data_IF_992854282650
#
_entry.id   IF_992854282650
#
_cell.length_a   1.000
_cell.length_b   1.000
_cell.length_c   1.000
_cell.angle_alpha   90.00
_cell.angle_beta   90.00
_cell.angle_gamma   90.00
#
_symmetry.space_group_name_H-M   'P 1'
#
loop_
_entity.id
_entity.type
_entity.pdbx_description
1 polymer ?
#
# COMPACT_ATOMS: atom_id res chain seq x y z
N UNK A 1 -13.03 -0.69 1.55
CA UNK A 1 -14.50 -0.45 2.08
C UNK A 1 -14.63 1.04 1.44
N UNK A 2 -15.68 1.75 1.74
CA UNK A 2 -16.56 2.95 1.30
C UNK A 2 -15.19 3.98 1.65
N UNK A 3 -14.87 4.73 0.51
CA UNK A 3 -14.18 6.30 1.16
C UNK A 3 -15.33 6.81 1.97
N UNK A 4 -14.98 7.36 3.52
CA UNK A 4 -15.36 8.40 3.97
C UNK A 4 -15.80 9.76 3.80
N UNK A 5 -16.23 10.11 2.80
CA UNK A 5 -16.41 11.13 2.56
C UNK A 5 -16.86 12.45 4.00
N UNK A 6 -15.95 13.18 4.23
CA UNK A 6 -16.33 14.50 5.58
C UNK A 6 -15.94 15.90 5.10
N UNK A 7 -16.87 16.44 5.62
CA UNK A 7 -17.00 18.13 5.47
C UNK A 7 -16.26 18.86 6.71
N UNK A 8 -15.21 19.69 6.71
CA UNK A 8 -14.44 19.96 7.52
C UNK A 8 -14.69 21.72 7.14
N UNK A 9 -15.48 22.17 8.76
CA UNK A 9 -14.72 23.93 8.65
C UNK A 9 -13.93 24.49 9.25
N UNK A 10 -13.45 25.17 8.57
CA UNK A 10 -11.70 25.69 8.66
C UNK A 10 -12.01 26.82 9.68
N UNK A 11 -11.31 26.51 10.65
CA UNK A 11 -10.96 27.81 11.92
C UNK A 11 -9.10 27.95 11.89
N UNK A 12 -8.72 27.55 11.05
CA UNK A 12 -7.35 27.96 11.01
C UNK A 12 -6.95 28.11 9.37
N UNK A 13 -7.30 28.82 8.84
CA UNK A 13 -6.90 28.86 7.47
C UNK A 13 -5.36 29.06 6.98
N UNK A 14 -4.92 28.36 5.79
CA UNK A 14 -3.68 28.38 5.31
C UNK A 14 -2.95 29.28 5.68
N UNK A 15 -1.52 29.59 5.98
CA UNK A 15 -1.06 30.78 6.26
C UNK A 15 -1.54 31.40 7.92
N UNK A 16 -2.57 31.34 8.54
CA UNK A 16 -3.00 31.95 9.82
C UNK A 16 -2.06 31.44 11.11
N UNK A 17 -2.05 31.94 12.19
CA UNK A 17 -0.97 31.95 13.21
C UNK A 17 -2.79 31.60 14.17
N UNK A 18 -1.76 30.94 15.45
CA UNK A 18 -2.23 31.02 16.92
C UNK A 18 -2.22 32.44 17.69
N UNK A 19 -3.59 32.84 17.72
CA UNK A 19 -3.74 34.56 18.86
C UNK A 19 -2.29 34.04 19.77
N UNK A 20 -2.21 33.26 20.51
CA UNK A 20 -1.18 33.27 21.81
C UNK A 20 -0.04 32.57 21.47
N UNK A 21 0.46 32.37 19.77
CA UNK A 21 1.68 32.25 19.05
C UNK A 21 1.37 32.29 18.13
N UNK A 22 2.25 33.74 17.63
CA UNK A 22 1.68 34.59 16.56
C UNK A 22 3.25 34.12 15.46
N UNK A 23 4.02 33.07 16.29
CA UNK A 23 5.26 32.65 15.08
C UNK A 23 4.61 31.46 14.91
N UNK A 24 3.79 30.49 15.13
CA UNK A 24 3.49 29.27 14.83
C UNK A 24 2.50 28.95 13.52
N UNK A 25 2.90 29.36 12.18
CA UNK A 25 2.23 29.66 11.35
C UNK A 25 1.82 28.42 10.79
N UNK A 26 0.23 27.78 10.37
CA UNK A 26 -0.29 26.93 9.71
C UNK A 26 -0.04 26.92 8.53
N UNK A 27 0.59 25.73 7.75
CA UNK A 27 1.34 25.53 6.77
C UNK A 27 -0.07 24.95 5.90
N UNK A 28 -0.97 24.49 6.21
CA UNK A 28 -2.02 23.77 5.76
C UNK A 28 -3.13 24.01 6.88
N UNK A 29 -4.96 23.83 5.82
CA UNK A 29 -5.83 24.29 6.75
C UNK A 29 -6.36 23.64 7.60
N UNK A 30 -6.86 23.91 8.90
CA UNK A 30 -7.07 23.30 9.98
C UNK A 30 -8.34 23.56 10.41
N UNK A 31 -9.07 22.40 11.02
CA UNK A 31 -10.34 22.58 11.47
C UNK A 31 -11.35 21.67 12.24
N UNK A 32 -12.46 21.84 11.81
CA UNK A 32 -13.33 20.47 12.72
C UNK A 32 -14.48 19.90 11.70
N UNK A 33 -14.43 18.66 11.73
CA UNK A 33 -15.67 17.82 11.00
C UNK A 33 -17.02 18.44 11.26
N UNK A 34 -17.80 18.46 10.62
CA UNK A 34 -19.62 18.71 10.39
C UNK A 34 -20.57 17.48 10.47
N UNK A 35 -20.27 17.05 11.41
CA UNK A 35 -21.40 16.22 11.59
C UNK A 35 -22.68 16.13 11.35
N UNK A 36 -23.69 15.37 10.66
CA UNK A 36 -25.48 15.84 10.55
C UNK A 36 -26.25 15.72 12.03
N UNK A 37 -25.42 15.39 12.92
CA UNK A 37 -26.05 15.22 14.27
C UNK A 37 -26.02 16.30 15.38
N UNK A 38 -24.98 17.33 14.53
CA UNK A 38 -24.42 18.59 15.04
C UNK A 38 -25.39 19.86 14.76
N UNK A 39 -26.40 19.37 13.58
CA UNK A 39 -27.83 20.42 13.27
C UNK A 39 -28.73 20.52 13.96
N UNK A 40 -28.97 19.11 14.72
CA UNK A 40 -29.76 19.23 15.69
C UNK A 40 -29.81 18.64 17.14
N UNK A 41 -29.61 19.77 18.19
CA UNK A 41 -29.19 19.81 19.53
C UNK A 41 -28.10 18.67 20.23
N UNK A 42 -27.05 18.89 19.68
CA UNK A 42 -25.87 18.22 20.14
C UNK A 42 -24.68 19.42 20.85
N UNK A 43 -24.91 19.10 22.60
CA UNK A 43 -24.21 19.42 23.22
C UNK A 43 -23.13 18.87 23.91
N UNK A 44 -22.20 18.43 22.63
CA UNK A 44 -21.05 18.02 22.97
C UNK A 44 -20.13 18.95 22.57
N UNK A 45 -19.37 19.28 23.65
CA UNK A 45 -18.29 20.70 23.29
C UNK A 45 -17.47 20.06 22.76
N UNK A 46 -16.86 18.82 22.61
CA UNK A 46 -15.68 18.69 21.81
C UNK A 46 -15.98 17.98 20.23
N UNK A 47 -15.31 18.92 19.67
CA UNK A 47 -15.61 19.07 17.84
C UNK A 47 -14.58 18.04 17.92
N UNK A 48 -14.78 17.26 16.82
CA UNK A 48 -13.91 16.26 15.82
C UNK A 48 -12.80 17.36 15.08
N UNK A 49 -11.64 17.51 15.46
CA UNK A 49 -10.67 18.38 14.82
C UNK A 49 -9.89 17.26 13.39
N UNK A 50 -9.70 17.83 12.78
CA UNK A 50 -9.00 17.83 11.04
C UNK A 50 -8.25 18.80 10.20
N UNK A 51 -7.69 17.94 10.20
CA UNK A 51 -6.31 18.74 8.77
C UNK A 51 -6.92 18.81 7.62
N UNK A 52 -6.58 19.16 7.05
CA UNK A 52 -6.92 19.61 5.31
C UNK A 52 -5.30 19.69 4.78
N UNK A 53 -4.95 18.17 3.85
CA UNK A 53 -4.13 17.91 3.12
C UNK A 53 -4.01 18.42 1.34
N UNK A 54 -3.27 18.79 0.96
CA UNK A 54 -3.25 19.08 -0.54
C UNK A 54 -4.63 20.21 -0.98
N UNK A 55 -5.27 21.02 0.07
CA UNK A 55 -6.18 22.05 -0.28
C UNK A 55 -5.28 23.33 -0.57
N UNK A 56 -4.03 24.13 -1.36
CA UNK A 56 -3.26 24.79 -1.31
C UNK A 56 -3.27 26.02 -1.63
N UNK A 57 -4.71 26.02 -0.87
CA UNK A 57 -5.58 27.51 -0.83
C UNK A 57 -6.25 27.93 0.68
N UNK A 58 -6.64 28.77 1.36
CA UNK A 58 -7.13 29.14 2.18
C UNK A 58 -8.57 28.94 2.05
N UNK A 59 -9.56 28.42 2.84
CA UNK A 59 -10.63 28.08 2.57
C UNK A 59 -11.51 28.34 3.97
N UNK A 60 -12.83 28.28 4.03
CA UNK A 60 -13.65 28.52 4.83
C UNK A 60 -14.37 27.35 5.40
N UNK A 61 -14.33 25.82 4.33
CA UNK A 61 -14.90 24.79 4.52
C UNK A 61 -14.28 24.49 3.52
N UNK A 62 -14.98 22.63 3.29
CA UNK A 62 -13.93 22.24 2.24
C UNK A 62 -14.16 20.39 2.68
N UNK A 63 -15.24 19.89 1.45
CA UNK A 63 -15.28 18.19 1.56
C UNK A 63 -14.55 17.53 0.81
N UNK A 64 -14.02 16.71 1.68
CA UNK A 64 -12.89 15.31 1.74
C UNK A 64 -13.04 14.31 1.81
N UNK A 65 -11.67 13.47 1.60
CA UNK A 65 -12.34 11.81 2.09
C UNK A 65 -11.05 11.85 3.27
N UNK A 66 -11.80 11.19 4.12
CA UNK A 66 -10.94 10.74 5.32
C UNK A 66 -9.76 10.18 4.98
N UNK A 67 -8.86 10.17 5.32
CA UNK A 67 -7.79 8.93 4.56
C UNK A 67 -6.56 8.53 5.50
N UNK A 68 -6.57 9.45 7.25
CA UNK A 68 -5.73 9.20 8.06
C UNK A 68 -6.52 9.50 9.44
N UNK A 69 -6.13 9.14 10.84
CA UNK A 69 -6.33 9.86 11.94
C UNK A 69 -5.14 9.60 12.63
N UNK A 70 -4.95 11.11 13.07
CA UNK A 70 -3.46 11.02 14.28
C UNK A 70 -4.13 11.20 15.15
N UNK A 71 -3.39 9.57 15.88
CA UNK A 71 -3.55 9.83 17.42
C UNK A 71 -2.54 9.70 18.13
N UNK A 72 -3.07 10.52 19.13
CA UNK A 72 -1.91 10.82 20.57
C UNK A 72 -2.10 9.52 21.64
N UNK A 73 -0.87 9.20 22.40
CA UNK A 73 -0.80 8.34 23.42
C UNK A 73 -0.70 9.31 24.95
N UNK A 74 -0.65 10.18 24.82
CA UNK A 74 -0.57 11.17 25.84
C UNK A 74 -1.75 12.41 26.44
N UNK A 75 -2.47 11.81 24.57
CA UNK A 75 -3.66 12.88 24.61
C UNK A 75 -5.07 11.91 24.16
N UNK A 76 -6.26 11.90 24.56
CA UNK A 76 -7.46 11.28 24.68
C UNK A 76 -7.88 11.88 23.27
N UNK A 77 -7.62 12.89 22.39
CA UNK A 77 -7.69 13.70 21.38
C UNK A 77 -7.49 12.43 19.85
N UNK A 78 -8.11 13.39 19.07
CA UNK A 78 -7.44 12.26 17.49
C UNK A 78 -7.68 13.85 16.71
N UNK A 79 -7.13 13.51 15.77
CA UNK A 79 -7.22 14.57 14.73
C UNK A 79 -7.64 13.79 13.21
N UNK A 80 -8.49 13.78 12.56
CA UNK A 80 -9.12 13.67 11.15
C UNK A 80 -8.00 14.22 9.79
N UNK A 81 -7.48 13.40 9.03
CA UNK A 81 -6.21 14.06 8.00
C UNK A 81 -7.47 14.00 7.02
N UNK A 82 -7.89 14.80 5.65
CA UNK A 82 -8.57 15.01 4.87
C UNK A 82 -8.24 15.17 3.41
N UNK A 83 -8.21 14.56 3.01
CA UNK A 83 -7.19 14.79 1.44
C UNK A 83 -8.86 14.96 0.48
N UNK A 84 -8.18 15.99 -1.04
CA UNK A 84 -8.91 15.61 -2.19
C UNK A 84 -9.21 13.84 -2.54
N UNK A 85 -10.23 14.06 -3.11
CA UNK A 85 -10.38 12.19 -3.73
C UNK A 85 -9.44 11.57 -4.23
N UNK A 86 -8.81 12.45 -5.44
CA UNK A 86 -7.58 12.39 -6.28
C UNK A 86 -6.18 12.53 -6.08
N UNK A 87 -6.02 12.39 -4.44
CA UNK A 87 -4.57 12.58 -4.35
C UNK A 87 -4.43 11.42 -3.03
N UNK A 88 -3.42 10.91 -3.31
CA UNK A 88 -3.07 9.50 -2.77
C UNK A 88 -1.56 10.27 -1.85
N UNK A 89 -1.94 9.74 -0.73
CA UNK A 89 -0.69 10.01 0.41
C UNK A 89 -0.22 8.64 0.99
N UNK A 90 1.43 8.43 0.90
CA UNK A 90 1.72 7.49 1.88
C UNK A 90 2.03 8.05 3.51
N UNK A 91 1.49 7.31 4.29
CA UNK A 91 2.01 7.39 5.83
C UNK A 91 3.14 8.57 6.14
N UNK A 92 4.24 8.71 5.67
CA UNK A 92 5.52 9.43 5.54
C UNK A 92 5.09 10.30 5.73
N UNK A 93 4.27 10.85 4.16
CA UNK A 93 4.50 12.08 3.38
C UNK A 93 3.42 12.67 4.84
N UNK A 94 2.26 11.88 5.06
CA UNK A 94 1.23 12.52 5.76
C UNK A 94 2.14 12.87 7.38
N UNK A 95 2.96 12.19 8.00
CA UNK A 95 3.72 11.99 8.76
C UNK A 95 4.21 13.86 8.99
N UNK A 96 5.30 14.10 7.88
CA UNK A 96 5.71 15.40 7.69
C UNK A 96 5.17 16.20 7.66
N UNK A 97 3.62 16.38 6.53
CA UNK A 97 3.10 17.11 6.33
C UNK A 97 2.53 17.84 7.68
N UNK A 98 2.09 16.60 8.95
CA UNK A 98 1.16 17.32 10.14
C UNK A 98 2.02 17.61 11.12
N UNK A 99 3.29 17.29 10.77
CA UNK A 99 4.78 17.06 11.91
C UNK A 99 4.14 19.00 12.89
N UNK A 100 4.30 19.61 11.47
CA UNK A 100 3.88 21.19 12.45
C UNK A 100 3.35 21.49 13.81
N UNK A 101 2.29 20.57 13.81
CA UNK A 101 1.52 20.66 15.16
C UNK A 101 1.58 19.64 15.37
N UNK A 102 1.95 17.79 14.99
CA UNK A 102 1.84 16.53 15.89
C UNK A 102 3.40 16.54 16.08
N UNK A 103 3.87 17.32 16.47
CA UNK A 103 5.35 16.97 16.55
C UNK A 103 5.70 17.38 18.26
N UNK A 104 4.51 18.02 19.33
CA UNK A 104 4.46 18.23 20.18
C UNK A 104 3.81 17.18 20.91
N UNK A 105 3.23 16.40 20.40
CA UNK A 105 2.73 15.01 21.44
C UNK A 105 3.72 13.48 20.95
N UNK A 106 3.37 12.84 21.91
CA UNK A 106 3.50 11.51 21.89
C UNK A 106 2.36 10.68 20.73
N UNK A 107 2.28 10.73 19.35
CA UNK A 107 1.54 10.33 18.82
C UNK A 107 2.14 9.51 17.33
N UNK A 108 1.40 9.02 16.65
CA UNK A 108 1.37 8.39 15.07
C UNK A 108 0.25 8.22 14.57
N UNK A 109 0.49 8.19 13.29
CA UNK A 109 -0.55 8.27 11.87
C UNK A 109 -1.38 6.87 11.71
N UNK A 110 -2.22 6.99 11.71
CA UNK A 110 -3.41 5.82 11.58
C UNK A 110 -3.96 5.74 9.84
N UNK A 111 -3.54 5.03 8.96
CA UNK A 111 -4.22 5.34 7.59
C UNK A 111 -5.37 5.01 8.00
N UNK A 112 -6.94 5.36 7.61
CA UNK A 112 -7.95 4.94 7.53
C UNK A 112 -8.41 3.54 6.92
N UNK A 113 -7.56 2.93 5.25
CA UNK A 113 -7.91 1.97 4.73
C UNK A 113 -6.40 1.22 5.05
N UNK A 114 -6.06 0.98 5.94
CA UNK A 114 -4.57 0.19 6.50
C UNK A 114 -4.70 -0.81 6.05
N UNK A 115 -3.89 -1.99 5.51
CA UNK A 115 -4.30 -3.05 4.88
C UNK A 115 -3.94 -3.93 6.42
N UNK A 116 -5.27 -4.90 6.40
CA UNK A 116 -4.67 -5.91 7.80
C UNK A 116 -4.31 -7.59 7.17
N UNK A 117 -3.25 -7.49 7.95
CA UNK A 117 -2.64 -9.18 7.77
C UNK A 117 -2.28 -9.92 8.70
N UNK A 118 -3.33 -11.34 8.38
CA UNK A 118 -3.09 -12.32 9.45
C UNK A 118 -1.56 -12.01 9.92
N UNK A 119 -1.40 -12.69 11.22
CA UNK A 119 0.26 -12.96 12.06
C UNK A 119 -0.07 -14.44 11.79
N UNK A 120 1.13 -14.90 11.54
CA UNK A 120 1.76 -15.99 11.00
C UNK A 120 3.05 -16.21 11.78
N UNK A 121 3.54 -17.88 11.97
CA UNK A 121 5.16 -18.32 12.65
C UNK A 121 5.69 -18.44 11.33
N UNK A 122 6.96 -19.01 11.51
CA UNK A 122 7.77 -19.13 10.37
C UNK A 122 7.12 -20.45 9.28
N UNK A 123 6.83 -21.23 9.75
CA UNK A 123 6.13 -22.23 9.31
C UNK A 123 4.41 -21.94 8.60
N UNK A 124 4.42 -21.12 8.71
CA UNK A 124 2.79 -20.51 8.31
C UNK A 124 2.09 -21.11 8.81
N UNK A 125 2.14 -21.03 10.21
CA UNK A 125 1.01 -21.12 11.18
C UNK A 125 0.26 -19.95 11.73
N UNK A 126 -1.78 -20.03 11.32
CA UNK A 126 -1.85 -18.57 11.86
C UNK A 126 -1.64 -18.40 13.50
N UNK A 127 -1.14 -17.28 14.20
CA UNK A 127 -1.10 -17.07 15.64
C UNK A 127 -2.30 -16.55 16.33
N UNK A 128 -3.45 -16.49 15.29
CA UNK A 128 -4.98 -16.32 15.91
C UNK A 128 -4.84 -14.47 16.21
N UNK A 129 -4.09 -13.83 15.64
CA UNK A 129 -4.30 -12.09 15.42
C UNK A 129 -3.82 -11.66 14.47
N UNK A 130 -3.96 -10.39 13.77
CA UNK A 130 -3.93 -9.76 12.87
C UNK A 130 -2.66 -8.76 12.55
N UNK A 131 -1.94 -8.09 12.60
CA UNK A 131 -0.92 -6.97 12.36
C UNK A 131 -1.44 -6.39 10.95
N UNK A 132 -1.01 -5.18 11.27
CA UNK A 132 -1.03 -3.76 10.31
C UNK A 132 0.37 -3.66 9.24
N UNK A 133 -0.42 -3.47 8.52
CA UNK A 133 0.63 -2.94 6.94
C UNK A 133 1.78 -2.11 7.39
N UNK A 134 1.25 -1.05 8.35
CA UNK A 134 2.77 -0.29 8.71
C UNK A 134 3.30 -1.27 10.00
N UNK A 135 3.13 -1.75 10.59
CA UNK A 135 3.94 -2.24 11.48
C UNK A 135 5.04 -3.38 10.57
N UNK A 136 5.37 -3.53 9.17
CA UNK A 136 6.24 -4.46 8.50
C UNK A 136 7.29 -3.70 8.51
N UNK A 137 8.04 -3.05 9.02
CA UNK A 137 9.50 -2.78 9.75
C UNK A 137 9.73 -2.66 11.11
N UNK A 138 8.59 -3.01 11.65
CA UNK A 138 8.51 -2.92 13.06
C UNK A 138 8.12 -4.53 13.82
N UNK A 139 8.19 -5.04 12.89
CA UNK A 139 7.00 -7.04 12.85
C UNK A 139 8.07 -7.19 14.11
N UNK A 140 7.38 -8.28 15.39
CA UNK A 140 8.01 -8.73 16.28
C UNK A 140 8.83 -10.03 15.77
N UNK A 141 9.82 -10.41 16.62
CA UNK A 141 10.51 -11.36 16.44
C UNK A 141 9.50 -12.67 16.40
N UNK A 142 9.39 -13.85 15.62
CA UNK A 142 8.76 -14.93 15.23
C UNK A 142 7.21 -14.76 14.63
N UNK A 143 7.72 -13.37 14.50
CA UNK A 143 6.04 -13.24 13.65
C UNK A 143 6.06 -13.01 12.45
N UNK A 144 5.49 -13.65 11.32
CA UNK A 144 5.16 -13.22 9.57
C UNK A 144 4.02 -12.80 8.98
N UNK A 145 4.08 -12.30 7.98
CA UNK A 145 2.94 -11.80 7.09
C UNK A 145 3.35 -12.83 5.93
N UNK A 146 2.41 -13.39 5.10
CA UNK A 146 2.59 -13.43 3.94
C UNK A 146 2.43 -12.65 2.66
N UNK A 147 3.25 -13.07 1.65
CA UNK A 147 3.69 -12.05 0.30
C UNK A 147 3.53 -12.85 -0.55
N UNK A 148 3.14 -11.90 -1.70
CA UNK A 148 2.64 -13.00 -3.05
C UNK A 148 3.59 -12.42 -4.14
N UNK A 149 3.69 -13.17 -5.44
CA UNK A 149 4.97 -12.65 -6.73
C UNK A 149 4.12 -13.63 -7.87
N UNK A 150 3.68 -12.79 -8.55
CA UNK A 150 3.23 -13.68 -10.00
C UNK A 150 3.90 -13.39 -10.81
N UNK A 151 4.49 -14.40 -11.90
CA UNK A 151 5.11 -14.41 -12.88
C UNK A 151 4.10 -14.42 -13.85
N UNK A 152 3.70 -13.64 -14.37
CA UNK A 152 2.78 -13.62 -15.53
C UNK A 152 3.61 -13.97 -17.07
N UNK A 153 2.82 -15.06 -17.67
CA UNK A 153 4.08 -15.53 -18.90
C UNK A 153 3.02 -16.13 -19.65
N UNK A 154 3.52 -15.09 -20.94
CA UNK A 154 3.05 -16.00 -22.19
C UNK A 154 3.50 -16.73 -23.13
N UNK A 155 2.35 -17.75 -23.70
CA UNK A 155 2.66 -18.81 -24.27
C UNK A 155 3.83 -18.91 -25.38
N UNK A 156 4.03 -17.97 -25.80
CA UNK A 156 5.28 -17.49 -26.69
C UNK A 156 6.19 -16.60 -25.85
N UNK A 157 6.55 -17.28 -24.92
CA UNK A 157 7.31 -17.17 -23.64
C UNK A 157 7.92 -15.19 -23.85
N UNK A 158 7.03 -14.46 -23.30
CA UNK A 158 7.32 -13.35 -22.96
C UNK A 158 7.22 -13.12 -21.25
N UNK A 159 7.67 -12.71 -20.15
CA UNK A 159 7.22 -12.21 -18.90
C UNK A 159 6.98 -10.62 -18.83
N UNK A 160 5.35 -10.69 -18.03
CA UNK A 160 5.28 -9.64 -17.48
C UNK A 160 5.90 -8.81 -16.47
N UNK A 161 6.06 -7.78 -17.05
CA UNK A 161 6.82 -6.50 -15.31
C UNK A 161 6.28 -5.71 -15.26
N UNK A 162 5.97 -5.28 -14.24
CA UNK A 162 5.47 -3.48 -14.07
C UNK A 162 6.44 -2.55 -13.77
N UNK A 163 6.61 -1.70 -13.92
CA UNK A 163 7.23 -0.14 -12.91
C UNK A 163 6.51 0.16 -11.74
N UNK A 164 7.35 -0.02 -10.51
CA UNK A 164 6.99 0.97 -9.47
C UNK A 164 6.12 2.21 -9.92
N UNK A 165 5.02 2.68 -9.14
CA UNK A 165 5.49 4.27 -8.93
C UNK A 165 6.18 5.01 -8.27
N UNK A 166 5.88 6.60 -8.81
CA UNK A 166 7.18 7.02 -7.69
C UNK A 166 7.09 7.67 -6.47
N UNK A 167 5.69 7.15 -5.94
CA UNK A 167 5.19 7.49 -4.68
C UNK A 167 5.82 6.00 -3.85
N UNK A 168 5.74 5.21 -4.41
CA UNK A 168 6.31 3.91 -3.76
C UNK A 168 7.30 4.06 -3.17
N UNK A 169 8.21 3.04 -2.14
CA UNK A 169 9.37 2.67 -1.99
C UNK A 169 10.21 2.28 -3.16
N UNK A 170 11.28 2.69 -3.64
CA UNK A 170 12.06 2.05 -4.47
C UNK A 170 11.45 2.30 -5.87
N UNK A 171 11.39 3.93 -5.85
CA UNK A 171 10.33 4.58 -6.98
C UNK A 171 10.80 4.13 -8.17
N UNK A 172 10.50 3.63 -9.55
CA UNK A 172 10.86 3.69 -10.58
C UNK A 172 11.95 2.68 -11.06
N UNK A 173 11.74 1.20 -10.11
CA UNK A 173 12.30 0.08 -10.44
C UNK A 173 10.91 -1.01 -10.89
N UNK A 174 11.77 -1.90 -11.09
CA UNK A 174 10.89 -2.80 -12.07
C UNK A 174 10.73 -4.36 -10.90
N UNK A 175 9.21 -4.34 -10.88
CA UNK A 175 9.25 -6.03 -10.37
C UNK A 175 8.16 -6.83 -11.13
N UNK A 176 8.17 -8.20 -10.52
CA UNK A 176 6.99 -9.17 -11.00
C UNK A 176 5.89 -8.30 -10.47
N UNK A 177 4.59 -8.48 -10.71
CA UNK A 177 3.27 -8.33 -9.90
C UNK A 177 3.22 -8.92 -8.53
N UNK A 178 3.27 -8.09 -7.28
CA UNK A 178 3.23 -9.20 -5.99
C UNK A 178 2.76 -7.55 -4.85
N UNK A 179 2.40 -8.48 -3.69
CA UNK A 179 1.75 -7.68 -2.59
C UNK A 179 1.17 -8.58 -1.33
N UNK A 180 1.01 -8.13 -0.22
CA UNK A 180 0.86 -9.02 0.85
C UNK A 180 -0.78 -9.39 0.76
N UNK A 181 -1.00 -10.65 1.19
CA UNK A 181 -2.07 -11.12 1.32
C UNK A 181 -3.14 -10.04 2.42
N UNK A 182 -4.07 -9.67 2.65
CA UNK A 182 -4.80 -8.98 3.07
C UNK A 182 -5.94 -10.37 4.28
N UNK A 183 -6.18 -10.05 5.44
CA UNK A 183 -6.28 -11.00 6.48
C UNK A 183 -7.21 -11.80 6.28
N UNK A 184 -7.33 -12.97 6.57
CA UNK A 184 -8.73 -14.13 5.74
C UNK A 184 -8.66 -14.68 4.23
N UNK A 185 -7.26 -13.86 3.73
CA UNK A 185 -7.49 -14.27 1.93
C UNK A 185 -6.03 -15.82 2.27
N UNK A 186 -6.45 -16.87 1.92
CA UNK A 186 -5.33 -17.47 1.08
C UNK A 186 -4.50 -16.94 0.14
N UNK A 187 -3.36 -17.35 0.04
CA UNK A 187 -2.14 -16.87 -0.84
C UNK A 187 -2.58 -16.92 -2.41
N UNK A 188 -2.94 -18.25 -3.09
CA UNK A 188 -3.35 -18.04 -4.30
C UNK A 188 -4.63 -16.91 -4.47
N UNK A 189 -5.66 -16.70 -3.39
CA UNK A 189 -6.61 -15.35 -3.32
C UNK A 189 -5.93 -13.82 -3.26
N UNK A 190 -4.67 -13.94 -2.67
CA UNK A 190 -4.46 -12.46 -2.45
C UNK A 190 -3.07 -12.38 -3.79
N UNK A 191 -2.72 -13.33 -4.54
CA UNK A 191 -2.12 -13.61 -6.01
C UNK A 191 -2.76 -12.99 -7.11
N UNK A 192 -4.50 -13.63 -6.86
CA UNK A 192 -5.40 -13.52 -7.76
C UNK A 192 -5.67 -11.84 -8.22
N UNK A 193 -5.93 -11.20 -6.65
CA UNK A 193 -6.39 -10.24 -6.40
C UNK A 193 -5.07 -9.36 -6.76
N UNK A 194 -3.72 -9.35 -5.98
CA UNK A 194 -2.43 -8.37 -7.11
C UNK A 194 -2.74 -8.23 -8.20
N UNK A 195 -2.53 -9.57 -8.82
CA UNK A 195 -2.73 -9.60 -9.85
C UNK A 195 -3.70 -8.87 -11.19
N UNK A 196 -5.16 -8.88 -10.60
CA UNK A 196 -6.09 -7.79 -10.94
C UNK A 196 -5.85 -6.78 -10.29
N UNK A 197 -5.65 -6.01 -9.20
CA UNK A 197 -5.12 -4.56 -8.67
C UNK A 197 -4.30 -3.70 -9.50
N UNK A 198 -3.04 -4.36 -9.87
CA UNK A 198 -1.93 -3.63 -10.66
C UNK A 198 -1.68 -4.14 -11.65
N UNK A 199 -2.31 -4.70 -12.49
CA UNK A 199 -2.10 -5.12 -13.90
C UNK A 199 -4.19 -5.29 -14.93
N UNK A 200 -5.16 -5.25 -13.96
CA UNK A 200 -6.29 -5.36 -14.70
C UNK A 200 -6.69 -7.10 -15.36
N UNK A 201 -5.47 -7.61 -15.11
CA UNK A 201 -5.64 -9.23 -15.42
C UNK A 201 -6.43 -10.20 -15.11
N UNK A 202 -7.48 -10.67 -15.50
CA UNK A 202 -8.25 -11.63 -14.87
C UNK A 202 -7.32 -13.26 -14.44
N UNK A 203 -6.89 -13.69 -13.51
CA UNK A 203 -6.91 -14.80 -13.15
C UNK A 203 -7.97 -15.44 -11.72
N UNK A 204 -8.76 -17.10 -12.35
CA UNK A 204 -9.00 -17.18 -10.85
C UNK A 204 -7.63 -18.23 -10.07
N UNK A 205 -7.54 -18.08 -8.53
CA UNK A 205 -6.54 -18.88 -7.73
C UNK A 205 -6.35 -20.15 -8.11
N UNK A 206 -7.68 -20.81 -8.72
CA UNK A 206 -7.16 -21.92 -8.95
C UNK A 206 -6.41 -22.24 -10.39
N UNK A 207 -6.25 -21.52 -10.99
CA UNK A 207 -5.15 -21.47 -12.16
C UNK A 207 -4.14 -21.26 -11.88
N UNK A 208 -4.05 -19.96 -11.03
CA UNK A 208 -2.05 -19.97 -10.40
C UNK A 208 -1.38 -21.51 -10.40
N UNK A 209 -0.38 -21.17 -10.99
CA UNK A 209 0.19 -22.69 -11.09
C UNK A 209 1.51 -22.17 -9.95
N UNK A 210 1.38 -23.18 -8.55
CA UNK A 210 2.30 -22.70 -7.46
C UNK A 210 3.59 -22.23 -8.02
N UNK A 211 4.83 -22.15 -7.90
CA UNK A 211 6.02 -21.78 -8.24
C UNK A 211 7.31 -22.26 -6.86
N UNK A 212 7.31 -21.56 -5.94
CA UNK A 212 8.14 -21.60 -4.92
C UNK A 212 7.81 -21.15 -3.65
N UNK A 213 8.25 -21.44 -2.04
CA UNK A 213 7.93 -21.14 -1.26
C UNK A 213 9.36 -20.19 -0.41
N UNK A 214 9.07 -19.39 0.10
CA UNK A 214 10.08 -19.24 1.10
C UNK A 214 9.56 -18.06 1.82
N UNK A 215 10.77 -18.53 3.08
CA UNK A 215 10.24 -17.48 4.40
C UNK A 215 11.89 -16.78 4.00
N UNK A 216 11.44 -15.78 4.72
CA UNK A 216 12.70 -14.52 4.75
C UNK A 216 12.60 -14.18 5.98
N UNK A 217 13.52 -14.70 7.46
CA UNK A 217 13.50 -14.48 8.76
C UNK A 217 14.06 -12.95 8.68
N UNK A 218 15.01 -12.12 7.72
CA UNK A 218 15.34 -11.01 8.52
C UNK A 218 13.97 -9.91 8.05
N UNK A 219 13.35 -10.25 7.19
CA UNK A 219 12.08 -9.54 6.91
C UNK A 219 10.81 -9.65 7.47
N UNK A 220 10.65 -10.79 7.74
CA UNK A 220 9.75 -11.19 8.42
C UNK A 220 8.56 -11.96 7.83
N UNK A 221 8.74 -12.32 6.74
CA UNK A 221 8.42 -12.34 5.16
C UNK A 221 7.65 -14.26 4.70
N UNK A 222 7.00 -14.94 4.61
CA UNK A 222 6.75 -15.95 4.04
C UNK A 222 6.43 -15.54 2.73
N UNK A 223 7.17 -15.64 1.46
CA UNK A 223 6.76 -15.85 0.13
C UNK A 223 6.26 -16.69 -0.57
N UNK A 224 5.09 -16.57 -1.38
CA UNK A 224 4.41 -17.58 -2.01
C UNK A 224 4.55 -17.06 -3.92
N UNK A 225 5.61 -17.74 -4.25
CA UNK A 225 5.49 -17.64 -6.10
C UNK A 225 4.80 -18.10 -6.69
N UNK A 226 4.05 -17.61 -7.67
CA UNK A 226 2.95 -18.25 -8.93
C UNK A 226 3.15 -17.68 -9.77
N UNK A 227 2.81 -18.78 -10.95
CA UNK A 227 2.71 -18.19 -12.36
C UNK A 227 1.32 -18.31 -12.90
N UNK A 228 1.04 -17.58 -13.80
CA UNK A 228 -0.11 -16.91 -14.43
C UNK A 228 -0.04 -17.34 -15.63
N UNK A 229 -0.25 -18.30 -16.61
CA UNK A 229 0.00 -18.48 -18.22
C UNK A 229 -1.36 -17.60 -19.21
N UNK A 230 -0.65 -17.15 -19.91
CA UNK A 230 -1.29 -16.19 -20.47
C UNK A 230 -1.56 -16.89 -22.28
N UNK A 231 -2.54 -16.56 -22.80
CA UNK A 231 -2.08 -16.88 -24.30
C UNK A 231 -1.47 -16.42 -25.36
N UNK A 232 -1.55 -15.06 -24.71
CA UNK A 232 -0.26 -13.96 -25.54
C UNK A 232 -0.62 -12.93 -24.57
N UNK A 233 0.47 -11.81 -24.92
CA UNK A 233 0.31 -10.31 -24.40
C UNK A 233 -1.12 -9.45 -24.64
N UNK A 234 -1.35 -9.11 -23.58
CA UNK A 234 -2.73 -8.63 -22.77
C UNK A 234 -2.25 -6.84 -22.44
N UNK A 235 -3.38 -6.06 -22.71
CA UNK A 235 -3.06 -4.51 -22.62
C UNK A 235 -2.98 -4.68 -21.36
N UNK A 236 -2.67 -3.91 -20.36
CA UNK A 236 -2.71 -3.71 -18.85
C UNK A 236 -3.18 -2.54 -18.52
N UNK A 237 -4.09 -2.41 -17.62
CA UNK A 237 -4.58 -1.55 -16.10
C UNK A 237 -3.84 -0.94 -15.88
N UNK A 238 -2.74 0.00 -15.28
CA UNK A 238 -2.26 -0.15 -14.69
C UNK A 238 -2.88 0.74 -13.24
N UNK A 239 -2.40 0.19 -11.65
CA UNK A 239 -2.81 0.76 -10.73
C UNK A 239 -2.58 2.00 -10.27
N UNK A 240 -3.29 2.89 -10.39
CA UNK A 240 -2.87 5.13 -10.03
C UNK A 240 -2.08 4.68 -8.42
N UNK A 241 -0.99 5.24 -8.19
CA UNK A 241 -0.18 5.19 -7.10
C UNK A 241 0.80 3.83 -6.65
N UNK A 242 0.50 2.72 -7.29
CA UNK A 242 0.75 1.66 -7.29
C UNK A 242 2.42 0.99 -8.31
N UNK A 243 1.21 1.41 -9.80
CA UNK A 243 2.16 0.80 -10.82
C UNK A 243 2.10 2.21 -11.91
N UNK A 244 3.30 2.27 -12.49
CA UNK A 244 3.00 3.26 -13.65
C UNK A 244 3.44 2.92 -14.92
N UNK A 245 4.13 1.63 -15.35
CA UNK A 245 4.78 1.28 -16.10
C UNK A 245 4.65 -0.29 -16.69
N UNK A 246 4.56 -0.92 -17.96
CA UNK A 246 4.79 -2.24 -18.08
C UNK A 246 5.44 -2.80 -19.20
N UNK A 247 5.69 -3.88 -19.42
CA UNK A 247 6.40 -4.29 -20.32
C UNK A 247 6.88 -6.05 -20.43
N UNK A 248 6.49 -6.66 -21.40
CA UNK A 248 6.48 -7.87 -21.87
C UNK A 248 8.09 -8.18 -21.96
N UNK A 249 8.74 -8.80 -21.53
CA UNK A 249 10.66 -9.41 -21.29
C UNK A 249 10.22 -10.61 -21.97
N UNK A 250 10.93 -10.61 -23.44
CA UNK A 250 11.47 -12.05 -23.82
C UNK A 250 12.13 -12.56 -22.60
N UNK A 251 12.06 -14.24 -22.62
CA UNK A 251 12.19 -14.69 -21.06
C UNK A 251 13.61 -15.01 -21.40
N UNK A 252 14.46 -15.13 -22.40
CA UNK A 252 15.95 -15.02 -22.57
C UNK A 252 16.22 -14.07 -21.94
N UNK A 253 15.41 -12.82 -22.48
CA UNK A 253 16.39 -11.37 -22.03
C UNK A 253 16.08 -11.25 -20.28
N UNK A 254 14.77 -11.61 -20.13
CA UNK A 254 14.43 -11.45 -18.48
C UNK A 254 15.29 -11.34 -17.67
N UNK A 255 15.91 -12.65 -17.33
CA UNK A 255 16.94 -12.69 -16.78
C UNK A 255 17.83 -11.51 -16.31
N UNK A 256 18.38 -11.06 -17.64
CA UNK A 256 19.57 -9.93 -17.64
C UNK A 256 18.90 -8.76 -17.34
N UNK A 257 17.52 -8.69 -17.46
CA UNK A 257 16.89 -7.53 -16.70
C UNK A 257 16.84 -7.49 -15.55
N UNK A 258 16.21 -8.66 -14.68
CA UNK A 258 16.18 -9.01 -13.41
C UNK A 258 17.40 -8.69 -12.80
N UNK A 259 18.65 -9.05 -13.22
CA UNK A 259 19.90 -8.77 -12.79
C UNK A 259 20.93 -7.05 -12.73
N UNK A 260 19.91 -6.51 -13.72
CA UNK A 260 19.76 -5.11 -14.09
C UNK A 260 19.71 -4.51 -12.73
N UNK A 261 20.09 -2.91 -12.72
CA UNK A 261 20.19 -1.81 -11.47
C UNK A 261 18.51 -1.72 -11.72
N UNK A 262 18.19 -1.19 -12.55
CA UNK A 262 16.55 -0.74 -12.55
C UNK A 262 15.49 -2.06 -12.14
N UNK A 263 16.32 -3.50 -11.93
CA UNK A 263 15.43 -4.22 -10.94
C UNK A 263 15.07 -4.38 -9.07
N UNK A 264 13.93 -4.42 -8.85
CA UNK A 264 14.41 -4.27 -7.01
C UNK A 264 14.87 -5.47 -6.45
N UNK A 265 16.25 -4.75 -5.85
CA UNK A 265 16.97 -5.51 -4.89
C UNK A 265 16.19 -7.01 -4.22
N UNK A 266 15.19 -6.71 -3.59
CA UNK A 266 14.70 -7.52 -2.65
C UNK A 266 14.58 -8.70 -3.36
N UNK A 267 13.32 -8.48 -4.83
CA UNK A 267 13.25 -9.79 -5.65
C UNK A 267 14.67 -10.30 -6.44
N UNK A 268 15.13 -9.52 -6.59
CA UNK A 268 16.76 -10.59 -7.52
C UNK A 268 17.08 -11.29 -6.49
N UNK A 269 17.48 -10.97 -5.14
CA UNK A 269 17.90 -11.93 -4.43
C UNK A 269 17.29 -13.14 -4.24
N UNK A 270 15.50 -13.38 -4.21
CA UNK A 270 14.52 -14.42 -3.61
C UNK A 270 14.72 -14.83 -5.74
N UNK A 271 14.89 -14.28 -6.87
CA UNK A 271 14.99 -15.06 -7.70
C UNK A 271 16.21 -15.83 -8.02
N UNK A 272 17.32 -15.31 -7.96
CA UNK A 272 18.52 -15.95 -7.83
C UNK A 272 18.22 -17.14 -6.60
N UNK A 273 17.92 -17.05 -5.60
CA UNK A 273 17.07 -18.30 -4.85
C UNK A 273 16.86 -19.36 -5.80
N UNK A 274 16.06 -18.73 -6.89
CA UNK A 274 14.97 -20.42 -7.00
C UNK A 274 15.26 -20.20 -8.47
N UNK A 275 16.41 -19.59 -9.74
CA UNK A 275 16.38 -19.55 -10.50
C UNK A 275 16.15 -20.50 -11.33
N UNK A 276 16.78 -21.70 -10.80
CA UNK A 276 16.35 -23.23 -11.44
C UNK A 276 15.13 -23.49 -11.74
N UNK A 277 14.29 -23.20 -10.57
CA UNK A 277 12.85 -23.38 -10.43
C UNK A 277 11.96 -22.37 -11.46
N UNK A 278 12.20 -21.38 -11.17
CA UNK A 278 11.50 -20.37 -11.97
C UNK A 278 11.65 -20.58 -13.35
N UNK A 279 13.11 -21.22 -14.14
CA UNK A 279 13.26 -21.06 -15.10
C UNK A 279 12.89 -22.40 -15.83
N UNK A 280 12.71 -23.29 -15.39
CA UNK A 280 11.97 -24.82 -15.72
C UNK A 280 10.63 -24.82 -15.28
N UNK A 281 10.39 -23.97 -14.75
CA UNK A 281 8.46 -24.25 -14.57
C UNK A 281 8.08 -23.11 -15.56
N UNK A 282 8.60 -22.05 -15.84
CA UNK A 282 8.32 -21.03 -17.49
C UNK A 282 8.21 -21.82 -18.23
N UNK A 283 9.77 -22.71 -18.43
CA UNK A 283 9.70 -23.37 -19.68
C UNK A 283 8.77 -24.62 -20.19
N UNK A 284 8.14 -25.09 -18.48
CA UNK A 284 7.53 -26.14 -18.47
C UNK A 284 5.54 -26.31 -19.10
N UNK A 285 5.52 -24.60 -18.32
CA UNK A 285 4.48 -24.14 -18.42
C UNK A 285 4.07 -24.08 -20.04
N UNK A 286 5.05 -23.51 -20.27
CA UNK A 286 5.01 -23.17 -22.58
C UNK A 286 4.80 -24.25 -23.16
N UNK A 287 5.48 -25.62 -22.62
CA UNK A 287 5.38 -26.70 -23.74
C UNK A 287 4.04 -27.73 -22.91
N UNK A 288 3.30 -27.61 -21.87
CA UNK A 288 1.87 -28.35 -21.69
C UNK A 288 1.28 -28.29 -22.64
N UNK A 289 1.28 -28.25 -24.00
CA UNK A 289 -0.16 -27.97 -24.86
C UNK A 289 0.30 -28.41 -26.02
#
# INVERSE_FOLDING_TARGET
MKEKLVTVKVDHPLGSTDEDNPSSVYPINAGYVVNESDLELSKHEEKQRAYLVGVDVAVDEYAGILIAVARRRDDSDTVWIVAPENILYNKQQLEEIVHFKEQYYDGFIEMVDEEMWDAYDAQENKLGYEVRRSMAKSMPDGVYHVVVMVYTVTKDGKVLITQRSRNKTNPLKWEVTGGSIIAGESSNEGASRELYEETGLLCKPEELIALYEYTDHNKHCIYHGYINLCDKEERITLQPGETMDYMYVPYDEFFEFVMSDRFITSEQKRFMLHEELIKRSIKNSMNKI
#
